data_IF_217635496762
#
_entry.id   IF_217635496762
#
_cell.length_a   1.000
_cell.length_b   1.000
_cell.length_c   1.000
_cell.angle_alpha   90.00
_cell.angle_beta   90.00
_cell.angle_gamma   90.00
#
_symmetry.space_group_name_H-M   'P 1'
#
loop_
_entity.id
_entity.type
_entity.pdbx_description
1 polymer ?
#
# COMPACT_ATOMS: atom_id res chain seq x y z
N UNK A 1 -61.34 39.54 -25.86
CA UNK A 1 -60.30 38.59 -25.35
C UNK A 1 -60.88 37.23 -24.14
N UNK A 2 -60.91 36.44 -24.29
CA UNK A 2 -61.83 36.03 -23.30
C UNK A 2 -61.17 35.37 -22.03
N UNK A 3 -62.30 35.80 -20.90
CA UNK A 3 -61.48 35.93 -19.20
C UNK A 3 -61.46 34.21 -18.84
N UNK A 4 -61.87 32.92 -19.46
CA UNK A 4 -61.52 31.63 -19.47
C UNK A 4 -59.97 31.35 -20.02
N UNK A 5 -60.08 31.89 -21.35
CA UNK A 5 -58.51 31.71 -21.63
C UNK A 5 -57.38 32.97 -20.41
N UNK A 6 -57.62 33.87 -20.56
CA UNK A 6 -56.28 34.64 -19.46
C UNK A 6 -56.44 33.54 -18.00
N UNK A 7 -57.48 33.47 -17.62
CA UNK A 7 -57.19 32.50 -16.23
C UNK A 7 -56.51 31.05 -16.25
N UNK A 8 -56.59 30.52 -17.50
CA UNK A 8 -55.76 29.52 -18.06
C UNK A 8 -54.11 29.79 -18.05
N UNK A 9 -53.80 30.94 -18.30
CA UNK A 9 -52.59 31.44 -18.77
C UNK A 9 -52.22 31.73 -17.38
N UNK A 10 -52.96 32.49 -16.69
CA UNK A 10 -52.38 32.86 -15.01
C UNK A 10 -52.62 31.63 -14.31
N UNK A 11 -53.19 30.63 -14.27
CA UNK A 11 -52.72 29.27 -13.61
C UNK A 11 -51.33 28.41 -14.33
N UNK A 12 -51.46 28.56 -15.25
CA UNK A 12 -50.33 28.11 -15.69
C UNK A 12 -48.48 28.60 -15.15
N UNK A 13 -48.74 30.14 -15.76
CA UNK A 13 -47.50 30.76 -14.99
C UNK A 13 -47.47 30.42 -13.78
N UNK A 14 -48.61 30.28 -12.96
CA UNK A 14 -48.34 30.46 -11.38
C UNK A 14 -47.63 28.89 -10.74
N UNK A 15 -47.78 28.04 -11.79
CA UNK A 15 -47.45 26.43 -11.50
C UNK A 15 -46.19 26.33 -11.68
N UNK A 16 -45.90 27.36 -13.14
CA UNK A 16 -44.04 27.28 -13.52
C UNK A 16 -42.95 28.10 -12.48
N UNK A 17 -44.00 29.01 -11.39
CA UNK A 17 -43.05 29.67 -10.48
C UNK A 17 -42.80 29.07 -9.65
N UNK A 18 -43.63 27.90 -9.01
CA UNK A 18 -43.46 27.13 -7.99
C UNK A 18 -42.34 26.21 -7.75
N UNK A 19 -42.12 25.99 -9.13
CA UNK A 19 -40.82 24.19 -9.25
C UNK A 19 -39.76 25.07 -8.57
N UNK A 20 -39.35 26.52 -8.71
CA UNK A 20 -37.70 26.55 -8.75
C UNK A 20 -37.19 27.25 -7.29
N UNK A 21 -38.05 27.06 -6.15
CA UNK A 21 -37.97 27.32 -4.43
C UNK A 21 -37.29 26.13 -3.99
N UNK A 22 -36.96 25.41 -4.10
CA UNK A 22 -36.19 24.07 -3.32
C UNK A 22 -35.01 23.25 -4.00
N UNK A 23 -34.04 24.03 -4.43
CA UNK A 23 -32.72 23.00 -4.59
C UNK A 23 -31.43 24.77 -4.18
N UNK A 24 -31.63 24.74 -3.17
CA UNK A 24 -30.46 25.54 -2.61
C UNK A 24 -30.55 24.98 -0.92
N UNK A 25 -29.05 24.06 -1.35
CA UNK A 25 -28.24 23.63 -0.25
C UNK A 25 -27.84 22.52 -0.86
N UNK A 26 -26.86 22.76 -1.74
CA UNK A 26 -25.39 21.59 -2.07
C UNK A 26 -24.19 22.23 -1.42
N UNK A 27 -23.83 21.63 -0.23
CA UNK A 27 -22.85 21.97 0.72
C UNK A 27 -21.48 22.73 -0.28
N UNK A 28 -21.70 23.72 0.58
CA UNK A 28 -20.45 24.68 0.23
C UNK A 28 -19.70 23.98 1.13
N UNK A 29 -19.24 22.74 1.34
CA UNK A 29 -17.94 22.07 2.69
C UNK A 29 -17.11 21.92 0.75
N UNK A 30 -16.44 23.26 0.86
CA UNK A 30 -14.92 22.70 0.51
C UNK A 30 -14.37 22.09 1.34
N UNK A 31 -14.32 21.03 1.76
CA UNK A 31 -13.38 20.40 1.76
C UNK A 31 -12.20 20.39 1.12
N UNK A 32 -11.19 21.06 1.65
CA UNK A 32 -9.75 20.83 0.84
C UNK A 32 -9.80 19.70 1.27
N UNK A 33 -10.64 18.58 0.99
CA UNK A 33 -9.69 17.23 0.87
C UNK A 33 -8.67 17.26 0.04
N UNK A 34 -7.37 17.71 0.36
CA UNK A 34 -6.07 17.18 0.31
C UNK A 34 -6.20 15.67 -0.24
N UNK A 35 -6.25 15.41 -1.56
CA UNK A 35 -6.10 14.17 -2.13
C UNK A 35 -5.06 13.61 -1.66
N UNK A 36 -4.86 13.01 -0.64
CA UNK A 36 -4.29 12.02 -0.41
C UNK A 36 -3.93 10.97 -1.04
N UNK A 37 -2.70 11.31 -2.39
CA UNK A 37 -2.45 10.40 -2.71
C UNK A 37 -1.89 9.35 -2.00
N UNK A 38 -2.53 8.34 -1.92
CA UNK A 38 -2.02 6.92 -1.61
C UNK A 38 -0.40 6.81 -1.96
N UNK A 39 0.27 7.42 -1.38
CA UNK A 39 2.14 7.13 -1.85
C UNK A 39 2.13 5.77 -2.15
N UNK A 40 2.15 5.11 -2.98
CA UNK A 40 2.53 3.72 -2.88
C UNK A 40 3.65 3.51 -1.43
N UNK A 41 3.88 2.02 -0.94
CA UNK A 41 4.90 2.17 0.18
C UNK A 41 5.04 0.55 0.19
N UNK A 42 6.18 -0.14 -0.01
CA UNK A 42 6.83 -0.64 -0.58
C UNK A 42 7.98 -0.89 -0.84
N UNK A 43 8.89 -2.23 -1.17
CA UNK A 43 10.26 -2.31 -0.55
C UNK A 43 11.02 -1.85 -1.73
N UNK A 44 12.03 -0.89 -1.70
CA UNK A 44 12.54 -0.21 -2.78
C UNK A 44 13.89 -1.46 -3.43
N UNK A 45 14.23 -2.16 -3.10
CA UNK A 45 15.07 -2.84 -3.47
C UNK A 45 14.55 -4.30 -4.43
N UNK A 46 15.38 -4.97 -5.22
CA UNK A 46 14.80 -6.04 -5.83
C UNK A 46 15.27 -7.38 -4.97
N UNK A 47 16.95 -6.73 -4.96
CA UNK A 47 17.50 -8.24 -4.71
C UNK A 47 18.55 -7.95 -3.21
N UNK A 48 18.90 -8.98 -2.46
CA UNK A 48 19.64 -8.75 -1.51
C UNK A 48 19.03 -9.09 -0.45
N UNK A 49 19.42 -8.73 1.17
CA UNK A 49 19.56 -9.13 2.26
C UNK A 49 18.82 -7.78 2.73
N UNK A 50 19.65 -6.31 2.39
CA UNK A 50 18.77 -5.38 2.74
C UNK A 50 18.00 -4.64 2.48
N UNK A 51 16.84 -4.63 2.75
CA UNK A 51 15.58 -3.93 2.55
C UNK A 51 15.32 -2.88 2.63
N UNK A 52 14.82 -1.62 2.68
CA UNK A 52 14.33 -0.78 3.00
C UNK A 52 12.36 -0.48 2.24
N UNK A 53 11.89 0.69 2.99
CA UNK A 53 10.05 0.53 2.75
C UNK A 53 10.39 2.34 2.34
N UNK A 54 10.08 2.26 0.82
CA UNK A 54 9.59 3.69 0.74
C UNK A 54 8.49 3.81 -0.41
N UNK A 55 8.26 5.15 -0.94
CA UNK A 55 7.57 5.87 -1.79
C UNK A 55 7.93 5.46 -3.12
N UNK A 56 8.90 5.06 -3.31
CA UNK A 56 9.51 4.82 -4.71
C UNK A 56 9.99 2.80 -4.88
N UNK A 57 8.37 2.72 -4.82
CA UNK A 57 7.93 1.40 -4.83
C UNK A 57 8.62 0.79 -6.34
N UNK A 58 9.72 0.04 -6.28
CA UNK A 58 10.22 -0.68 -7.89
C UNK A 58 8.88 -1.93 -8.38
N UNK A 59 8.92 -1.70 -9.38
CA UNK A 59 7.83 -2.01 -9.77
C UNK A 59 7.98 -3.20 -10.45
N UNK A 60 9.12 -3.26 -11.02
CA UNK A 60 9.93 -4.54 -12.03
C UNK A 60 11.51 -4.52 -11.48
N UNK A 61 11.42 -6.06 -11.07
CA UNK A 61 12.86 -6.54 -11.19
C UNK A 61 13.45 -7.98 -11.79
N UNK A 62 14.53 -8.09 -12.29
CA UNK A 62 14.99 -8.96 -12.93
C UNK A 62 14.78 -10.26 -12.21
N UNK A 63 14.62 -11.37 -13.15
CA UNK A 63 14.19 -12.63 -12.31
C UNK A 63 15.51 -13.37 -12.03
N UNK A 64 16.47 -12.82 -12.04
CA UNK A 64 17.32 -13.65 -10.86
C UNK A 64 17.29 -13.70 -9.46
N UNK A 65 17.70 -14.61 -9.29
CA UNK A 65 17.81 -14.66 -7.92
C UNK A 65 19.10 -13.84 -7.23
N UNK A 66 19.08 -13.47 -6.40
CA UNK A 66 20.19 -13.37 -5.37
C UNK A 66 20.09 -13.33 -3.81
N UNK A 67 21.22 -14.40 -3.86
CA UNK A 67 21.29 -14.49 -2.25
C UNK A 67 20.52 -13.34 -1.04
N UNK A 68 19.52 -14.07 -0.16
CA UNK A 68 19.23 -12.77 0.32
C UNK A 68 17.68 -12.57 0.04
N UNK A 69 17.62 -12.58 -0.99
CA UNK A 69 16.00 -12.26 -1.51
C UNK A 69 14.74 -12.53 -0.49
N UNK A 70 15.08 -13.90 0.14
CA UNK A 70 13.80 -14.49 0.43
C UNK A 70 13.97 -13.91 2.17
N UNK A 71 14.67 -13.18 2.65
CA UNK A 71 14.74 -12.25 3.76
C UNK A 71 13.58 -11.06 3.52
N UNK A 72 13.32 -10.91 2.82
CA UNK A 72 11.99 -9.73 2.05
C UNK A 72 10.94 -10.56 2.67
N UNK A 73 10.91 -11.95 2.80
CA UNK A 73 9.24 -12.81 3.13
C UNK A 73 8.95 -12.23 4.67
N UNK A 74 11.02 -12.12 5.64
CA UNK A 74 9.94 -10.96 7.10
C UNK A 74 9.97 -9.73 7.27
N UNK A 75 9.66 -8.57 6.37
CA UNK A 75 9.50 -7.35 6.12
C UNK A 75 8.08 -7.35 5.32
N UNK A 76 7.28 -6.07 6.11
CA UNK A 76 6.15 -5.21 5.60
C UNK A 76 6.60 -4.01 5.62
N UNK A 77 5.66 -3.64 4.59
CA UNK A 77 6.04 -2.04 4.39
C UNK A 77 4.73 -1.30 4.78
N UNK A 78 4.62 -1.09 5.62
CA UNK A 78 3.22 -0.33 5.92
C UNK A 78 3.31 1.11 6.41
N UNK A 79 1.72 1.88 5.93
CA UNK A 79 2.03 3.37 6.06
C UNK A 79 1.16 3.39 7.12
N UNK A 80 2.36 4.21 7.95
CA UNK A 80 1.67 4.84 9.49
C UNK A 80 2.38 5.92 9.75
N UNK A 81 1.66 6.83 10.36
CA UNK A 81 0.91 8.32 10.41
C UNK A 81 1.27 8.73 9.12
N UNK A 82 1.44 8.41 8.13
CA UNK A 82 1.81 9.00 6.65
C UNK A 82 2.56 8.92 6.50
N UNK A 83 3.48 8.31 6.78
CA UNK A 83 4.82 7.79 6.62
C UNK A 83 5.13 6.39 6.47
N UNK A 84 5.63 6.04 5.00
CA UNK A 84 6.04 4.70 4.88
C UNK A 84 7.38 3.88 5.63
N UNK A 85 6.85 3.12 6.67
CA UNK A 85 7.82 2.39 7.33
C UNK A 85 8.05 1.12 6.91
N UNK A 86 8.87 0.60 7.73
CA UNK A 86 9.08 -0.87 7.68
C UNK A 86 9.04 -1.63 8.90
N UNK A 87 8.31 -2.52 8.69
CA UNK A 87 7.68 -3.26 9.97
C UNK A 87 9.14 -4.70 9.97
N UNK A 88 9.36 -4.98 10.61
CA UNK A 88 10.81 -6.03 10.76
C UNK A 88 9.86 -7.70 11.79
N UNK A 89 9.55 -8.36 10.75
CA UNK A 89 9.78 -9.95 11.82
C UNK A 89 10.91 -9.72 13.03
N UNK A 90 10.88 -10.34 14.11
CA UNK A 90 12.46 -11.16 14.45
C UNK A 90 12.98 -12.13 14.27
N UNK A 91 12.41 -12.82 12.65
CA UNK A 91 13.36 -13.58 11.96
C UNK A 91 14.37 -12.82 10.78
N UNK A 92 13.84 -11.38 10.66
CA UNK A 92 14.90 -10.61 10.04
C UNK A 92 16.14 -10.42 10.08
N UNK A 93 16.61 -10.08 11.11
CA UNK A 93 17.80 -9.74 11.60
C UNK A 93 18.90 -11.27 11.43
N UNK A 94 17.87 -12.11 11.95
CA UNK A 94 18.44 -13.52 11.65
C UNK A 94 18.56 -13.98 10.52
N UNK A 95 17.58 -13.97 9.51
CA UNK A 95 18.10 -14.29 8.49
C UNK A 95 19.15 -13.61 7.74
N UNK A 96 19.11 -12.13 8.01
CA UNK A 96 20.18 -10.94 7.33
C UNK A 96 21.73 -11.58 7.81
N UNK A 97 21.79 -12.27 9.11
CA UNK A 97 23.21 -12.43 9.50
C UNK A 97 23.27 -13.64 9.41
N UNK A 98 22.53 -15.00 8.90
CA UNK A 98 23.04 -16.23 8.34
C UNK A 98 23.18 -16.01 6.75
N UNK A 99 22.64 -14.96 6.72
CA UNK A 99 23.05 -14.85 4.43
C UNK A 99 24.35 -13.95 4.63
N UNK A 100 25.00 -13.46 5.52
CA UNK A 100 25.77 -12.63 5.49
C UNK A 100 27.20 -13.88 6.18
N UNK A 101 26.87 -14.62 7.17
CA UNK A 101 27.16 -15.90 7.48
C UNK A 101 27.97 -16.80 5.94
N UNK A 102 26.74 -17.24 5.10
CA UNK A 102 26.87 -17.49 4.12
C UNK A 102 27.76 -17.18 3.27
N UNK A 103 27.57 -15.59 2.72
CA UNK A 103 28.33 -15.13 2.20
C UNK A 103 30.17 -15.05 2.59
N UNK A 104 30.34 -14.96 3.70
CA UNK A 104 31.66 -14.91 4.24
C UNK A 104 31.84 -16.47 4.33
N UNK A 105 31.60 -17.22 4.55
CA UNK A 105 32.01 -18.59 4.31
C UNK A 105 31.85 -19.14 2.95
N UNK A 106 33.30 -18.84 2.35
CA UNK A 106 33.29 -19.29 0.94
C UNK A 106 33.96 -21.00 1.20
N UNK A 107 33.60 -21.62 1.79
CA UNK A 107 33.33 -23.19 2.17
C UNK A 107 31.91 -23.42 2.00
N UNK A 108 31.29 -23.04 1.98
CA UNK A 108 29.78 -23.02 1.49
C UNK A 108 30.00 -23.54 -0.11
N UNK A 109 30.35 -24.20 -0.56
CA UNK A 109 30.30 -24.48 -2.51
C UNK A 109 28.70 -24.18 -3.00
N UNK A 110 27.72 -23.80 -1.83
CA UNK A 110 26.49 -23.41 -2.42
C UNK A 110 26.01 -22.62 -1.34
N UNK A 111 25.65 -21.02 -1.79
CA UNK A 111 25.66 -20.36 -1.00
C UNK A 111 23.87 -20.34 -1.09
N UNK A 112 22.93 -20.94 -2.05
CA UNK A 112 21.53 -20.94 -1.90
C UNK A 112 21.33 -21.78 -1.21
N UNK A 113 22.03 -23.09 -0.77
CA UNK A 113 21.72 -24.27 -0.26
C UNK A 113 22.15 -23.68 1.47
N UNK A 114 22.92 -23.02 1.60
CA UNK A 114 23.35 -22.02 2.94
C UNK A 114 22.03 -21.43 3.40
N UNK A 115 21.55 -20.22 2.76
CA UNK A 115 20.18 -19.89 2.98
C UNK A 115 19.32 -20.66 3.13
N UNK A 116 19.32 -21.64 2.29
CA UNK A 116 17.61 -22.98 2.50
C UNK A 116 17.58 -23.34 3.98
N UNK A 117 19.07 -23.47 4.23
CA UNK A 117 19.24 -24.39 5.68
C UNK A 117 18.57 -22.90 7.30
N UNK A 118 19.33 -21.69 6.70
CA UNK A 118 19.09 -20.48 7.47
C UNK A 118 17.35 -20.32 7.59
N UNK A 119 16.64 -20.53 6.29
CA UNK A 119 14.88 -20.18 6.66
C UNK A 119 14.78 -21.67 7.39
N UNK A 120 15.03 -23.05 6.61
CA UNK A 120 14.29 -24.02 7.55
C UNK A 120 14.96 -23.97 9.18
N UNK A 121 15.44 -23.41 9.71
CA UNK A 121 16.03 -22.89 10.92
C UNK A 121 15.28 -21.96 11.58
N UNK A 122 15.63 -21.11 10.71
CA UNK A 122 14.03 -19.87 11.43
C UNK A 122 12.79 -20.58 11.51
N UNK A 123 12.11 -21.35 10.42
CA UNK A 123 11.30 -21.89 10.55
C UNK A 123 10.72 -23.27 12.09
N UNK A 124 11.35 -23.89 11.98
CA UNK A 124 11.75 -24.78 13.44
C UNK A 124 11.81 -24.03 14.52
N UNK A 125 12.39 -23.06 14.68
CA UNK A 125 12.41 -22.08 15.80
C UNK A 125 10.99 -21.15 16.58
N UNK A 126 9.85 -21.21 15.55
CA UNK A 126 8.66 -20.91 15.44
C UNK A 126 7.68 -21.79 16.51
N UNK A 127 8.24 -23.29 15.91
CA UNK A 127 7.01 -24.09 16.61
C UNK A 127 7.49 -24.64 18.24
N UNK A 128 8.52 -23.87 18.70
CA UNK A 128 8.71 -24.06 20.27
C UNK A 128 8.31 -22.77 21.14
N UNK A 129 7.53 -21.73 20.54
CA UNK A 129 6.94 -20.89 21.35
C UNK A 129 5.31 -20.75 21.24
N UNK A 130 4.75 -21.90 20.39
CA UNK A 130 2.87 -21.77 20.78
C UNK A 130 2.65 -23.12 21.41
#
# INVERSE_FOLDING_TARGET
MNTKIILLFILSLIFLISCQANNYILDNSTSNVTKVEIKKCGIQECHGPDFSCGTEVREVCTLEYRLGDRCSEFVKCLIKDNSCQMEKNPKYEACKNCVYECMRNDKSQDPIACEDSCLTNLSISSKEYE
#
